data_IF_086421338949
#
_entry.id   IF_086421338949
#
_cell.length_a   1.000
_cell.length_b   1.000
_cell.length_c   1.000
_cell.angle_alpha   90.00
_cell.angle_beta   90.00
_cell.angle_gamma   90.00
#
_symmetry.space_group_name_H-M   'P 1'
#
loop_
_entity.id
_entity.type
_entity.pdbx_description
1 polymer ?
#
# COMPACT_ATOMS: atom_id res chain seq x y z
N UNK A 1 4.09 -14.26 -23.07
CA UNK A 1 3.40 -15.32 -22.53
C UNK A 1 2.16 -15.61 -22.54
N UNK A 2 1.62 -16.71 -22.41
CA UNK A 2 0.22 -16.97 -22.88
C UNK A 2 -0.69 -16.79 -21.67
N UNK A 3 -1.81 -15.43 -22.10
CA UNK A 3 -2.67 -15.25 -21.06
C UNK A 3 -3.78 -16.16 -20.71
N UNK A 4 -3.81 -17.06 -21.76
CA UNK A 4 -4.74 -18.42 -21.33
C UNK A 4 -4.39 -19.33 -20.25
N UNK A 5 -3.36 -19.30 -20.12
CA UNK A 5 -2.33 -20.66 -19.55
C UNK A 5 -2.25 -19.82 -18.21
N UNK A 6 -2.16 -18.66 -17.88
CA UNK A 6 -1.17 -17.84 -17.08
C UNK A 6 -3.19 -17.95 -16.21
N UNK A 7 -3.72 -17.34 -17.10
CA UNK A 7 -5.40 -17.45 -16.48
C UNK A 7 -6.02 -18.95 -15.80
N UNK A 8 -5.84 -19.91 -16.39
CA UNK A 8 -5.80 -21.21 -15.97
C UNK A 8 -5.36 -21.83 -14.95
N UNK A 9 -4.08 -21.44 -14.77
CA UNK A 9 -3.11 -22.10 -13.75
C UNK A 9 -3.31 -21.22 -12.56
N UNK A 10 -3.80 -19.79 -12.45
CA UNK A 10 -4.17 -18.71 -11.00
C UNK A 10 -5.85 -19.23 -10.96
N UNK A 11 -6.32 -20.04 -11.80
CA UNK A 11 -8.07 -20.49 -11.54
C UNK A 11 -7.73 -21.49 -10.64
N UNK A 12 -6.78 -22.17 -11.16
CA UNK A 12 -6.39 -24.22 -10.88
C UNK A 12 -5.92 -24.07 -9.16
N UNK A 13 -5.28 -22.72 -9.00
CA UNK A 13 -4.66 -22.41 -7.39
C UNK A 13 -5.59 -21.63 -6.63
N UNK A 14 -6.60 -21.33 -7.28
CA UNK A 14 -7.84 -20.44 -6.03
C UNK A 14 -8.82 -21.81 -6.00
N UNK A 15 -9.01 -22.76 -6.73
CA UNK A 15 -10.03 -23.81 -6.66
C UNK A 15 -9.57 -24.99 -5.78
N UNK A 16 -8.35 -24.81 -5.74
CA UNK A 16 -7.20 -26.18 -5.13
C UNK A 16 -7.94 -25.83 -3.67
N UNK A 17 -8.39 -24.88 -3.10
CA UNK A 17 -8.79 -24.49 -1.71
C UNK A 17 -9.49 -24.03 -1.44
N UNK A 18 -10.71 -24.70 -0.32
CA UNK A 18 -11.86 -23.92 0.11
C UNK A 18 -11.61 -22.33 0.07
N UNK A 19 -10.86 -21.89 0.51
CA UNK A 19 -10.74 -19.95 1.04
C UNK A 19 -10.61 -19.40 -0.48
N UNK A 20 -10.25 -20.36 -1.71
CA UNK A 20 -9.98 -19.59 -2.68
C UNK A 20 -11.55 -19.78 -3.80
N UNK A 21 -12.14 -21.00 -3.72
CA UNK A 21 -13.08 -20.74 -3.85
C UNK A 21 -14.13 -19.95 -3.24
N UNK A 22 -14.36 -18.85 -2.18
CA UNK A 22 -14.51 -17.93 -1.36
C UNK A 22 -14.47 -16.53 -2.92
N UNK A 23 -13.44 -16.74 -3.15
CA UNK A 23 -12.26 -15.70 -3.94
C UNK A 23 -13.67 -15.63 -5.42
N UNK A 24 -13.63 -17.06 -5.87
CA UNK A 24 -14.00 -16.99 -7.14
C UNK A 24 -15.66 -16.65 -6.97
N UNK A 25 -16.30 -17.15 -5.93
CA UNK A 25 -17.70 -16.87 -5.95
C UNK A 25 -17.78 -15.30 -5.70
N UNK A 26 -17.24 -14.75 -5.12
CA UNK A 26 -17.68 -13.20 -4.83
C UNK A 26 -17.07 -12.31 -6.29
N UNK A 27 -16.57 -12.89 -7.02
CA UNK A 27 -16.49 -12.07 -8.22
C UNK A 27 -17.60 -13.06 -9.27
N UNK A 28 -17.59 -13.89 -9.02
CA UNK A 28 -18.76 -14.08 -10.13
C UNK A 28 -20.22 -13.28 -9.77
N UNK A 29 -20.81 -12.91 -8.56
CA UNK A 29 -22.06 -12.13 -7.66
C UNK A 29 -21.32 -11.32 -8.28
N UNK A 30 -20.67 -10.29 -7.73
CA UNK A 30 -20.24 -8.70 -8.17
C UNK A 30 -19.41 -7.88 -9.25
N UNK A 31 -18.53 -9.27 -10.15
CA UNK A 31 -17.86 -8.72 -11.07
C UNK A 31 -16.92 -7.98 -10.60
N UNK A 32 -16.55 -7.94 -8.96
CA UNK A 32 -15.32 -7.12 -8.65
C UNK A 32 -14.88 -8.38 -7.25
N UNK A 33 -13.67 -7.86 -6.60
CA UNK A 33 -13.62 -8.32 -5.38
C UNK A 33 -13.09 -7.06 -4.67
N UNK A 34 -13.88 -7.24 -3.28
CA UNK A 34 -13.28 -6.05 -2.16
C UNK A 34 -11.97 -6.32 -1.95
N UNK A 35 -11.31 -5.30 -1.28
CA UNK A 35 -10.15 -5.45 -0.45
C UNK A 35 -9.29 -6.94 0.04
N UNK A 36 -10.30 -6.91 1.45
CA UNK A 36 -9.98 -8.29 2.27
C UNK A 36 -10.09 -9.64 1.11
N UNK A 37 -10.67 -9.47 -0.13
CA UNK A 37 -10.95 -10.71 -0.41
C UNK A 37 -9.70 -10.64 -1.81
N UNK A 38 -9.22 -9.59 -2.28
CA UNK A 38 -8.37 -9.42 -2.88
C UNK A 38 -6.82 -9.92 -2.14
N UNK A 39 -6.76 -9.28 -1.08
CA UNK A 39 -5.41 -9.78 -0.52
C UNK A 39 -5.99 -11.16 0.20
N UNK A 40 -6.45 -11.90 0.41
CA UNK A 40 -7.15 -13.35 0.76
C UNK A 40 -6.24 -14.18 -0.80
N UNK A 41 -6.73 -13.78 -2.06
CA UNK A 41 -6.06 -14.48 -3.17
C UNK A 41 -4.21 -14.49 -3.31
N UNK A 42 -4.24 -12.96 -2.79
CA UNK A 42 -3.28 -13.07 -3.21
C UNK A 42 -2.03 -13.92 -1.92
N UNK A 43 -2.41 -14.05 -1.38
CA UNK A 43 -2.09 -14.78 0.15
C UNK A 43 -1.89 -16.34 -0.48
N UNK A 44 -2.98 -16.45 -1.09
CA UNK A 44 -2.81 -17.77 -1.60
C UNK A 44 -2.02 -18.33 -2.78
N UNK A 45 -1.66 -17.56 -3.64
CA UNK A 45 -1.09 -17.32 -4.99
C UNK A 45 0.69 -17.27 -4.24
N UNK A 46 0.67 -16.32 -3.55
CA UNK A 46 2.05 -16.07 -2.58
C UNK A 46 2.56 -17.32 -1.98
N UNK A 47 1.73 -18.16 -1.46
CA UNK A 47 1.98 -19.41 -0.82
C UNK A 47 2.03 -20.78 -1.90
N UNK A 48 1.84 -20.78 -3.16
CA UNK A 48 2.04 -21.76 -3.78
C UNK A 48 3.08 -21.13 -4.67
N UNK A 49 3.07 -20.04 -5.01
CA UNK A 49 4.99 -20.04 -5.84
C UNK A 49 5.46 -20.12 -5.09
N UNK A 50 5.58 -20.23 -3.13
CA UNK A 50 6.60 -20.73 -1.95
C UNK A 50 6.81 -21.75 -2.22
N UNK A 51 5.77 -22.71 -2.16
CA UNK A 51 5.58 -23.95 -2.27
C UNK A 51 6.37 -24.51 -3.53
N UNK A 52 6.57 -23.96 -4.74
CA UNK A 52 6.71 -24.22 -5.82
C UNK A 52 8.29 -24.20 -6.23
N UNK A 53 8.76 -22.79 -5.49
CA UNK A 53 9.90 -22.10 -6.30
C UNK A 53 11.24 -21.63 -4.64
N UNK A 54 10.45 -22.04 -3.44
CA UNK A 54 11.11 -21.74 -2.20
C UNK A 54 10.45 -19.99 -1.83
N UNK A 55 11.87 -19.76 -1.07
CA UNK A 55 11.92 -18.42 -0.48
C UNK A 55 12.51 -17.52 -2.05
N UNK A 56 12.97 -17.66 -2.65
CA UNK A 56 13.44 -16.91 -3.98
C UNK A 56 12.79 -16.87 -5.17
N UNK A 57 11.27 -16.56 -5.01
CA UNK A 57 10.53 -16.35 -6.13
C UNK A 57 10.94 -16.18 -7.33
N UNK A 58 11.30 -16.43 -8.64
CA UNK A 58 11.33 -15.68 -9.90
C UNK A 58 10.81 -14.71 -10.47
N UNK A 59 11.28 -13.31 -11.01
CA UNK A 59 11.02 -12.58 -11.52
C UNK A 59 9.62 -12.81 -12.59
N UNK A 60 10.50 -13.54 -13.26
CA UNK A 60 9.24 -14.86 -14.23
C UNK A 60 7.96 -15.13 -14.06
N UNK A 61 7.86 -15.38 -12.60
CA UNK A 61 6.90 -16.36 -11.91
C UNK A 61 6.06 -15.07 -11.38
N UNK A 62 6.32 -14.23 -10.81
CA UNK A 62 5.62 -13.27 -10.20
C UNK A 62 4.60 -12.38 -11.35
N UNK A 63 5.41 -11.97 -12.33
CA UNK A 63 4.63 -11.59 -13.87
C UNK A 63 3.63 -12.89 -14.07
N UNK A 64 4.14 -13.95 -14.55
CA UNK A 64 3.40 -14.44 -14.81
C UNK A 64 1.97 -14.91 -13.80
N UNK A 65 2.49 -14.73 -12.98
CA UNK A 65 1.30 -15.20 -11.72
C UNK A 65 -0.02 -13.13 -11.56
N UNK A 66 1.03 -12.42 -11.43
CA UNK A 66 0.09 -10.78 -11.84
C UNK A 66 -0.96 -11.11 -13.14
N UNK A 67 0.15 -11.66 -14.46
CA UNK A 67 -0.72 -11.50 -15.77
C UNK A 67 -2.43 -12.30 -15.48
N UNK A 68 -1.61 -13.78 -14.61
CA UNK A 68 -2.81 -14.91 -14.85
C UNK A 68 -3.89 -13.85 -13.66
N UNK A 69 -3.64 -13.20 -12.71
CA UNK A 69 -4.74 -12.60 -11.90
C UNK A 69 -5.37 -11.50 -12.70
N UNK A 70 -4.74 -10.80 -13.30
CA UNK A 70 -5.78 -9.80 -14.17
C UNK A 70 -6.04 -10.95 -15.51
N UNK A 71 -6.29 -11.28 -16.08
CA UNK A 71 -6.40 -12.35 -17.51
C UNK A 71 -8.03 -13.25 -16.17
N UNK A 72 -7.95 -13.68 -15.15
CA UNK A 72 -9.19 -14.42 -14.78
C UNK A 72 -9.93 -13.00 -14.15
N UNK A 73 -9.43 -11.92 -13.71
CA UNK A 73 -10.37 -10.71 -13.05
C UNK A 73 -10.27 -9.38 -13.63
N UNK A 74 -10.76 -9.34 -14.97
CA UNK A 74 -10.65 -8.41 -15.89
C UNK A 74 -10.75 -6.93 -15.13
N UNK A 75 -11.86 -6.73 -13.54
CA UNK A 75 -12.28 -5.88 -13.55
C UNK A 75 -11.10 -5.32 -12.59
N UNK A 76 -10.02 -6.36 -11.96
CA UNK A 76 -9.03 -5.70 -11.32
C UNK A 76 -7.71 -5.22 -12.05
N UNK A 77 -7.93 -5.51 -13.57
CA UNK A 77 -6.85 -4.92 -14.79
C UNK A 77 -6.78 -3.31 -14.71
N UNK A 78 -5.71 -2.86 -14.62
CA UNK A 78 -5.54 -1.18 -14.40
C UNK A 78 -5.61 -0.79 -15.84
N UNK A 79 -6.85 -0.36 -16.33
CA UNK A 79 -7.02 0.12 -18.07
C UNK A 79 -5.90 1.49 -18.34
N UNK A 80 -4.99 1.77 -17.40
CA UNK A 80 -4.03 2.88 -17.25
C UNK A 80 -2.71 2.56 -17.75
N UNK A 81 -2.34 1.50 -17.14
CA UNK A 81 -1.15 1.11 -17.20
C UNK A 81 -0.32 -0.03 -18.09
N UNK A 82 0.47 0.25 -18.63
CA UNK A 82 1.05 -0.43 -19.88
C UNK A 82 0.42 -1.82 -20.24
N UNK A 83 0.84 -2.75 -19.30
CA UNK A 83 0.04 -4.43 -19.27
C UNK A 83 -1.09 -4.70 -18.39
N UNK A 84 -1.02 -3.65 -17.35
CA UNK A 84 -2.67 -3.71 -16.71
C UNK A 84 -2.42 -4.45 -15.24
N UNK A 85 -1.30 -5.11 -15.18
CA UNK A 85 -1.01 -5.93 -13.71
C UNK A 85 0.05 -5.02 -12.64
N UNK A 86 0.78 -4.37 -13.15
CA UNK A 86 2.02 -3.32 -13.06
C UNK A 86 1.65 -3.54 -11.33
N UNK A 87 0.62 -2.79 -10.80
CA UNK A 87 0.17 -3.24 -9.34
C UNK A 87 0.05 -4.34 -8.62
N UNK A 88 -0.17 -5.30 -9.11
CA UNK A 88 0.30 -6.56 -8.79
C UNK A 88 2.08 -7.00 -8.90
N UNK A 89 2.22 -7.28 -10.04
CA UNK A 89 3.49 -7.15 -10.10
C UNK A 89 4.83 -6.48 -11.15
N UNK A 90 4.84 -5.44 -10.68
CA UNK A 90 6.23 -4.27 -12.03
C UNK A 90 7.58 -5.29 -12.23
N UNK A 91 7.73 -5.88 -13.36
CA UNK A 91 9.24 -6.10 -13.80
C UNK A 91 10.30 -5.17 -13.50
N UNK A 92 9.87 -3.95 -13.81
CA UNK A 92 11.52 -3.04 -14.19
C UNK A 92 11.53 -2.75 -12.87
N UNK A 93 10.58 -2.53 -12.12
CA UNK A 93 10.60 -1.75 -10.63
C UNK A 93 10.92 -3.22 -9.60
N UNK A 94 10.62 -3.80 -10.00
CA UNK A 94 10.54 -5.39 -8.82
C UNK A 94 10.14 -4.88 -7.86
N UNK A 95 9.01 -4.03 -7.68
CA UNK A 95 8.07 -3.80 -7.03
C UNK A 95 6.11 -4.70 -7.30
N UNK A 96 5.21 -4.15 -6.42
CA UNK A 96 4.01 -4.64 -6.49
C UNK A 96 3.54 -5.64 -5.56
N UNK A 97 2.06 -6.05 -5.16
CA UNK A 97 1.58 -6.72 -4.25
C UNK A 97 2.01 -7.71 -4.14
N UNK A 98 2.42 -8.63 -4.85
CA UNK A 98 2.59 -9.77 -4.89
C UNK A 98 4.67 -9.90 -4.23
N UNK A 99 5.35 -8.89 -5.07
CA UNK A 99 6.72 -8.84 -4.72
C UNK A 99 6.83 -8.21 -3.17
N UNK A 100 6.16 -7.64 -2.79
CA UNK A 100 5.61 -7.43 -1.21
C UNK A 100 5.72 -8.11 -0.02
N UNK A 101 4.36 -9.08 -0.93
CA UNK A 101 3.78 -10.27 0.30
C UNK A 101 4.81 -11.37 -0.15
N UNK A 102 5.90 -11.65 -0.76
CA UNK A 102 6.55 -12.36 -0.64
C UNK A 102 7.70 -11.75 0.44
N UNK A 103 7.85 -11.04 0.44
CA UNK A 103 9.21 -10.32 1.44
C UNK A 103 8.32 -10.32 2.74
N UNK A 104 7.24 -10.08 2.95
CA UNK A 104 6.54 -10.26 4.36
C UNK A 104 5.74 -11.17 4.81
N UNK A 105 5.36 -12.22 3.91
CA UNK A 105 4.72 -13.33 4.61
C UNK A 105 5.76 -14.44 5.57
N UNK A 106 7.16 -13.99 6.24
CA UNK A 106 7.66 -14.81 6.81
C UNK A 106 8.17 -14.11 7.81
N UNK A 107 8.19 -12.63 8.32
CA UNK A 107 8.68 -11.71 9.40
C UNK A 107 8.06 -12.54 10.96
N UNK A 108 6.78 -13.46 10.65
CA UNK A 108 5.90 -13.59 11.63
C UNK A 108 6.69 -14.82 12.41
N UNK A 109 8.02 -15.52 12.09
CA UNK A 109 8.04 -17.11 12.39
C UNK A 109 9.93 -16.95 13.33
N UNK A 110 9.94 -15.19 12.83
CA UNK A 110 11.51 -15.14 13.99
C UNK A 110 11.81 -14.33 15.27
N UNK A 111 10.47 -13.77 15.55
CA UNK A 111 10.17 -12.85 16.37
C UNK A 111 10.02 -13.60 17.96
N UNK A 112 9.73 -15.41 18.31
CA UNK A 112 9.78 -15.63 19.39
C UNK A 112 11.57 -15.88 20.36
N UNK A 113 12.25 -14.93 19.88
CA UNK A 113 13.48 -14.82 20.92
C UNK A 113 14.21 -14.21 21.01
N UNK A 114 14.21 -12.57 21.39
CA UNK A 114 15.08 -11.80 21.44
C UNK A 114 14.59 -10.40 22.67
N UNK A 115 14.09 -10.22 23.99
CA UNK A 115 13.57 -9.50 24.89
C UNK A 115 14.46 -8.07 24.34
N UNK A 116 14.43 -7.08 23.44
CA UNK A 116 14.39 -5.81 23.30
C UNK A 116 14.56 -5.14 24.20
N UNK A 117 15.10 -4.43 24.79
CA UNK A 117 15.05 -3.46 26.38
C UNK A 117 14.48 -2.37 25.62
N UNK A 118 13.43 -2.04 26.26
CA UNK A 118 12.23 -0.61 26.52
C UNK A 118 13.73 -0.04 27.27
N UNK A 119 13.95 1.19 26.31
CA UNK A 119 14.52 2.42 26.84
C UNK A 119 13.06 3.85 27.35
N UNK A 120 13.06 3.88 28.58
CA UNK A 120 12.29 4.63 28.72
C UNK A 120 12.15 6.54 28.56
N UNK A 121 11.27 6.97 27.76
CA UNK A 121 11.25 8.33 27.70
C UNK A 121 10.54 8.99 28.71
N UNK A 122 10.81 9.72 29.27
CA UNK A 122 9.47 10.28 29.87
C UNK A 122 9.11 11.45 29.43
N UNK A 123 7.79 12.22 29.09
CA UNK A 123 7.09 13.46 29.50
C UNK A 123 5.91 13.83 28.34
N UNK A 124 5.09 13.84 28.80
CA UNK A 124 3.97 14.44 27.93
C UNK A 124 2.62 13.78 27.85
N UNK A 125 1.71 14.08 27.88
CA UNK A 125 0.43 13.30 28.09
C UNK A 125 -0.90 13.62 26.46
N UNK A 126 -0.75 12.21 25.86
CA UNK A 126 -1.97 11.28 26.09
C UNK A 126 -1.54 10.26 25.21
N UNK A 127 -0.61 9.36 25.64
CA UNK A 127 -0.18 8.42 24.85
C UNK A 127 -1.20 7.03 25.35
N UNK A 128 -2.20 6.50 24.29
CA UNK A 128 -2.86 5.28 24.62
C UNK A 128 -1.36 4.28 24.04
N UNK A 129 -1.16 3.26 25.01
CA UNK A 129 0.03 2.15 24.98
C UNK A 129 0.08 1.93 23.51
N UNK A 130 1.05 1.56 22.70
CA UNK A 130 1.62 0.11 22.05
C UNK A 130 1.27 -0.83 23.00
N UNK A 131 0.23 -1.31 21.81
CA UNK A 131 0.02 -2.48 22.40
C UNK A 131 0.78 -3.68 21.21
N UNK A 132 1.87 -4.14 21.42
CA UNK A 132 2.54 -5.31 20.43
C UNK A 132 1.79 -6.01 20.42
N UNK A 133 0.96 -6.10 19.07
CA UNK A 133 1.27 -7.92 18.48
C UNK A 133 -0.49 -8.18 18.33
N UNK A 134 -1.06 -8.13 17.33
CA UNK A 134 -3.15 -8.52 17.20
C UNK A 134 -2.61 -8.52 15.81
N UNK A 135 -3.59 -9.17 15.38
CA UNK A 135 -3.70 -9.50 13.86
C UNK A 135 -4.44 -8.25 12.94
N UNK A 136 -4.55 -7.27 13.78
CA UNK A 136 -5.00 -5.77 13.22
C UNK A 136 -4.09 -4.91 12.77
N UNK A 137 -2.69 -4.72 13.41
CA UNK A 137 -1.81 -3.65 12.76
C UNK A 137 -1.53 -4.90 11.29
N UNK A 138 -1.62 -6.09 11.43
CA UNK A 138 -0.52 -6.39 9.84
C UNK A 138 -2.29 -6.16 9.12
N UNK A 139 -3.24 -6.17 9.36
CA UNK A 139 -4.45 -6.08 8.19
C UNK A 139 -4.53 -4.86 7.77
N UNK A 140 -4.30 -3.70 8.58
CA UNK A 140 -3.99 -2.37 8.60
C UNK A 140 -2.33 -2.56 7.84
N UNK A 141 -1.51 -2.74 7.99
CA UNK A 141 -0.21 -2.98 6.66
C UNK A 141 -0.53 -3.11 5.27
N UNK A 142 -1.36 -4.45 5.43
CA UNK A 142 -1.45 -5.29 4.08
C UNK A 142 -2.64 -4.43 3.49
N UNK A 143 -3.68 -3.82 3.94
CA UNK A 143 -4.17 -2.38 3.17
C UNK A 143 -3.54 -1.70 2.43
N UNK A 144 -2.49 -1.03 3.68
CA UNK A 144 -1.84 0.41 2.99
C UNK A 144 -1.24 -0.33 1.87
N UNK A 145 -0.35 -1.63 2.17
CA UNK A 145 0.55 -1.64 1.12
C UNK A 145 -0.27 -1.83 -0.32
N UNK A 146 -1.44 -2.76 -0.22
CA UNK A 146 -1.75 -2.84 -1.39
C UNK A 146 -2.61 -1.55 -2.06
N UNK A 147 -2.79 -0.77 -1.08
CA UNK A 147 -3.33 0.85 -1.71
C UNK A 147 -2.33 1.38 -2.08
N UNK A 148 -1.01 1.63 -1.39
CA UNK A 148 0.53 1.98 -2.11
C UNK A 148 0.91 1.50 -3.55
N UNK A 149 0.97 0.13 -3.27
CA UNK A 149 1.49 -0.46 -4.58
C UNK A 149 0.34 -0.74 -5.96
N UNK A 150 -1.09 0.27 -5.39
CA UNK A 150 -2.20 0.63 -6.78
C UNK A 150 -1.73 2.22 -7.16
N UNK A 151 -1.87 2.34 -6.24
CA UNK A 151 -1.22 4.45 -6.33
C UNK A 151 0.30 4.57 -7.26
N UNK A 152 1.19 3.56 -7.34
CA UNK A 152 1.86 4.03 -8.45
C UNK A 152 1.49 3.43 -9.64
N UNK A 153 0.87 3.15 -10.19
CA UNK A 153 0.67 2.60 -11.23
C UNK A 153 -0.83 3.34 -12.14
N UNK A 154 -2.21 3.67 -11.19
CA UNK A 154 -3.26 3.74 -11.67
C UNK A 154 -3.00 5.80 -11.60
N UNK A 155 -3.82 5.61 -12.94
CA UNK A 155 -4.47 7.19 -13.49
C UNK A 155 -5.72 7.39 -12.95
N UNK A 156 -6.33 6.82 -12.26
CA UNK A 156 -7.91 6.98 -12.44
C UNK A 156 -7.86 8.02 -10.67
N UNK A 157 -8.30 9.46 -11.29
CA UNK A 157 -8.30 10.33 -10.22
C UNK A 157 -9.19 10.21 -9.04
N UNK A 158 -10.04 9.38 -9.21
CA UNK A 158 -11.37 8.96 -8.08
C UNK A 158 -10.79 7.94 -6.97
N UNK A 159 -9.82 7.12 -7.76
CA UNK A 159 -9.74 5.62 -7.20
C UNK A 159 -8.23 6.56 -6.37
N UNK A 160 -7.69 7.10 -7.26
CA UNK A 160 -6.27 7.70 -6.13
C UNK A 160 -6.74 8.58 -5.11
N UNK A 161 -7.87 9.76 -5.07
CA UNK A 161 -8.11 10.45 -4.07
C UNK A 161 -8.67 9.02 -2.86
N UNK A 162 -9.82 8.28 -2.99
CA UNK A 162 -9.61 7.36 -2.27
C UNK A 162 -9.12 6.18 -1.84
N UNK A 163 -7.74 6.09 -2.87
CA UNK A 163 -6.81 5.32 -2.15
C UNK A 163 -5.92 6.05 -1.28
N UNK A 164 -5.81 7.40 -1.26
CA UNK A 164 -4.94 8.42 -0.74
C UNK A 164 -5.77 8.41 0.43
N UNK A 165 -7.11 8.87 0.50
CA UNK A 165 -7.54 8.91 1.82
C UNK A 165 -7.40 7.82 2.54
N UNK A 166 -7.70 6.44 2.31
CA UNK A 166 -7.00 5.12 2.72
C UNK A 166 -6.14 5.20 3.45
N UNK A 167 -4.97 5.72 3.20
CA UNK A 167 -3.80 5.45 3.65
C UNK A 167 -3.04 6.59 4.14
N UNK A 168 -3.91 7.38 4.71
CA UNK A 168 -3.75 8.93 5.35
C UNK A 168 -3.07 8.32 6.82
N UNK A 169 -3.52 7.50 7.61
CA UNK A 169 -2.85 7.22 9.17
C UNK A 169 -1.40 6.49 8.95
N UNK A 170 -1.49 6.06 7.97
CA UNK A 170 -0.19 5.16 7.22
C UNK A 170 1.54 6.93 7.07
N UNK A 171 0.36 6.99 6.34
CA UNK A 171 1.25 8.77 6.08
C UNK A 171 1.67 9.60 7.34
N UNK A 172 0.73 9.42 7.95
CA UNK A 172 1.01 10.52 9.68
C UNK A 172 1.59 9.37 10.50
N UNK A 173 2.21 8.61 10.42
CA UNK A 173 3.12 7.54 11.15
C UNK A 173 4.51 7.68 9.95
N UNK A 174 4.67 7.88 8.77
CA UNK A 174 6.06 7.94 8.01
C UNK A 174 6.36 9.47 8.35
N UNK A 175 5.72 10.74 8.40
CA UNK A 175 6.27 12.18 8.67
C UNK A 175 6.31 12.00 10.19
N UNK A 176 5.76 11.01 11.19
CA UNK A 176 6.66 11.09 12.58
C UNK A 176 7.80 10.18 12.67
N UNK A 177 8.22 9.71 11.79
CA UNK A 177 9.83 8.84 11.77
C UNK A 177 11.02 9.66 10.88
N UNK A 178 11.56 10.31 11.50
CA UNK A 178 12.73 10.71 10.61
C UNK A 178 13.73 10.06 9.71
N UNK A 179 13.68 8.57 9.66
CA UNK A 179 14.20 7.60 8.84
C UNK A 179 13.54 7.77 7.64
N UNK A 180 12.20 7.50 7.29
CA UNK A 180 11.57 7.85 6.65
C UNK A 180 10.62 8.22 6.19
N UNK A 181 11.04 9.74 6.61
CA UNK A 181 10.01 10.91 6.15
C UNK A 181 10.57 11.89 5.29
N UNK A 182 12.10 11.34 4.46
CA UNK A 182 12.64 12.24 3.71
C UNK A 182 11.90 11.16 2.62
N UNK A 183 11.51 10.24 2.54
CA UNK A 183 10.99 9.57 1.04
C UNK A 183 9.17 9.45 1.14
N UNK A 184 8.77 10.19 1.83
CA UNK A 184 7.32 10.55 2.03
C UNK A 184 6.82 10.96 0.24
N UNK A 185 7.00 11.69 -0.33
CA UNK A 185 7.23 11.91 -1.34
C UNK A 185 7.52 10.75 -2.72
N UNK A 186 8.12 9.91 -2.56
CA UNK A 186 8.83 9.15 -3.11
C UNK A 186 7.71 7.81 -3.23
N UNK A 187 7.43 7.40 -1.83
CA UNK A 187 6.17 5.95 -1.68
C UNK A 187 4.75 7.18 -2.04
N UNK A 188 4.63 8.40 -2.15
CA UNK A 188 3.07 9.02 -2.13
C UNK A 188 3.74 9.82 -3.92
N UNK A 189 3.94 9.20 -4.89
CA UNK A 189 4.30 10.11 -5.81
C UNK A 189 2.77 10.88 -6.23
N UNK A 190 1.86 10.33 -5.98
CA UNK A 190 0.90 11.14 -6.37
C UNK A 190 0.54 12.26 -5.68
N UNK A 191 1.33 12.97 -5.02
CA UNK A 191 1.05 14.44 -4.52
C UNK A 191 1.92 15.13 -5.23
N UNK A 192 3.08 14.85 -6.38
CA UNK A 192 3.44 14.85 -7.06
C UNK A 192 2.68 15.71 -8.07
N UNK A 193 1.88 15.06 -8.85
CA UNK A 193 1.32 14.85 -10.38
C UNK A 193 -0.45 15.01 -10.23
N UNK A 194 -1.00 15.12 -8.88
CA UNK A 194 -2.47 14.94 -8.83
C UNK A 194 -2.59 16.18 -7.60
N UNK A 195 -3.40 17.11 -8.02
CA UNK A 195 -3.80 18.90 -7.44
C UNK A 195 -4.69 18.01 -6.54
N UNK A 196 -4.95 18.88 -5.10
CA UNK A 196 -6.00 19.13 -4.17
C UNK A 196 -5.34 17.74 -3.06
N UNK A 197 -4.58 17.03 -3.14
CA UNK A 197 -4.15 15.69 -2.56
C UNK A 197 -3.52 16.13 -0.80
N UNK A 198 -2.88 17.46 -0.85
CA UNK A 198 -2.80 18.00 -0.06
C UNK A 198 -3.93 18.68 0.58
N UNK A 199 -4.45 19.38 0.02
CA UNK A 199 -6.42 19.84 0.66
C UNK A 199 -7.48 18.49 1.21
N UNK A 200 -7.43 17.61 0.73
CA UNK A 200 -7.69 16.18 1.47
C UNK A 200 -7.37 16.24 2.53
N UNK A 201 -6.10 16.03 2.65
CA UNK A 201 -5.12 15.55 4.06
C UNK A 201 -5.31 16.51 4.86
N UNK A 202 -5.03 18.06 4.91
CA UNK A 202 -5.63 18.61 5.85
C UNK A 202 -7.01 18.65 6.21
N UNK A 203 -8.27 18.43 4.99
CA UNK A 203 -9.54 18.29 5.61
C UNK A 203 -9.47 17.01 6.37
N UNK A 204 -9.08 16.17 6.17
CA UNK A 204 -8.93 15.15 7.23
C UNK A 204 -8.48 15.28 8.87
N UNK A 205 -7.10 16.30 8.53
CA UNK A 205 -6.64 16.90 10.09
C UNK A 205 -7.40 17.60 10.63
N UNK A 206 -7.94 18.41 9.78
CA UNK A 206 -8.31 19.38 11.14
C UNK A 206 -9.67 20.09 10.31
N UNK A 207 -10.82 19.18 9.88
CA UNK A 207 -12.12 18.94 9.49
C UNK A 207 -12.50 19.78 8.72
N UNK A 208 -13.84 19.76 8.19
CA UNK A 208 -14.64 20.67 6.41
C UNK A 208 -14.03 22.16 7.08
N UNK A 209 -14.54 22.82 7.78
CA UNK A 209 -14.83 24.23 8.63
C UNK A 209 -13.44 24.69 8.56
N UNK A 210 -12.23 24.15 8.95
CA UNK A 210 -11.31 24.49 8.88
C UNK A 210 -10.37 24.79 7.23
N UNK A 211 -10.40 23.54 6.80
CA UNK A 211 -10.05 23.12 5.56
C UNK A 211 -10.55 24.62 4.63
N UNK A 212 -11.98 24.48 4.60
CA UNK A 212 -12.60 25.58 3.86
C UNK A 212 -11.84 26.75 3.71
N UNK A 213 -11.36 27.36 4.55
CA UNK A 213 -10.65 28.61 4.94
C UNK A 213 -8.96 28.72 4.39
N UNK A 214 -8.28 27.38 4.70
CA UNK A 214 -6.96 26.79 4.07
C UNK A 214 -6.45 27.82 2.71
N UNK A 215 -7.53 27.49 1.59
CA UNK A 215 -7.09 27.93 0.24
C UNK A 215 -6.98 29.66 -0.03
N UNK A 216 -8.00 30.18 1.38
CA UNK A 216 -8.14 31.77 1.19
C UNK A 216 -7.40 32.69 1.82
N UNK A 217 -6.25 31.60 2.79
CA UNK A 217 -5.41 32.12 3.88
C UNK A 217 -4.31 31.10 3.46
N UNK A 218 -3.96 30.64 2.56
CA UNK A 218 -2.80 30.16 1.73
C UNK A 218 -1.62 31.34 1.44
N UNK A 219 -1.97 32.33 0.68
CA UNK A 219 -1.53 33.46 0.16
C UNK A 219 -0.70 34.33 1.25
N UNK A 220 -2.27 34.73 2.24
CA UNK A 220 -1.62 35.76 2.92
C UNK A 220 -1.09 35.21 4.42
N UNK A 221 -1.73 33.96 4.89
CA UNK A 221 -1.32 33.73 6.29
C UNK A 221 0.05 32.21 6.29
N UNK A 222 -0.42 32.15 5.20
CA UNK A 222 0.31 30.50 5.51
C UNK A 222 2.12 30.37 4.45
N UNK A 223 2.04 30.59 3.43
CA UNK A 223 2.81 30.70 2.17
C UNK A 223 3.95 30.96 2.70
N UNK A 224 4.48 32.29 3.18
CA UNK A 224 5.81 33.21 3.59
C UNK A 224 6.08 32.00 4.80
N UNK A 225 5.36 31.48 5.62
CA UNK A 225 5.77 31.07 7.42
C UNK A 225 6.09 29.42 6.43
N UNK A 226 5.65 28.94 5.60
CA UNK A 226 5.90 27.27 5.34
C UNK A 226 7.33 27.32 4.61
N UNK A 227 7.19 28.38 3.62
CA UNK A 227 8.43 29.06 2.64
C UNK A 227 9.90 29.09 3.87
N UNK A 228 9.40 29.48 4.66
CA UNK A 228 10.34 30.12 5.90
C UNK A 228 10.92 28.84 6.78
N UNK A 229 10.19 28.00 6.99
CA UNK A 229 10.18 26.90 7.87
C UNK A 229 10.45 25.72 6.83
N UNK A 230 10.66 25.66 5.62
CA UNK A 230 11.13 25.05 5.02
C UNK A 230 12.43 25.11 4.42
N UNK A 231 13.29 26.42 4.62
CA UNK A 231 14.43 27.01 4.42
C UNK A 231 14.85 26.83 5.60
N UNK A 232 14.26 26.81 7.29
CA UNK A 232 15.36 26.75 8.78
C UNK A 232 15.87 25.27 8.81
N UNK A 233 14.91 24.11 7.79
CA UNK A 233 14.98 22.55 7.67
C UNK A 233 16.58 22.24 6.71
N UNK A 234 16.68 23.00 5.88
CA UNK A 234 17.63 23.16 5.22
C UNK A 234 19.03 23.24 5.48
N UNK A 235 19.17 23.88 6.29
CA UNK A 235 20.04 24.18 7.66
C UNK A 235 20.29 23.52 8.54
N UNK A 236 19.65 22.35 8.72
CA UNK A 236 19.85 21.23 9.88
C UNK A 236 19.82 20.05 9.19
N UNK A 237 21.12 20.27 8.78
CA UNK A 237 21.72 18.59 8.18
C UNK A 237 23.16 18.54 9.42
N UNK A 238 22.32 18.10 10.84
CA UNK A 238 23.06 17.27 11.60
C UNK A 238 23.17 16.11 11.13
N UNK A 239 24.40 15.75 11.05
CA UNK A 239 25.77 14.45 11.30
C UNK A 239 25.13 13.23 11.50
#
# INVERSE_FOLDING_TARGET
MDSTFAKNTVEQILTSKPAGITVINEYENTRTLKDSTRRLMVNIIVSHMREKEGRAISKATKEFHALGIVSLFPSLKDPYSKKGYEHFYDFQSNTGFLEWRVKTVQHKFRTSSTPQKKVQFRGGPTLLPRISGTSDDQRTGDECMEAISLLQHTTNCDLVFQKMRETFQYRRQILQDPQISADVLKIFTRFLDVKRLILQDFLLMFGAETASRFPERWTTSFKEKVIQEARSLKGSTVL
#
